data_IF_415433199578
#
_entry.id   IF_415433199578
#
_cell.length_a   1.000
_cell.length_b   1.000
_cell.length_c   1.000
_cell.angle_alpha   90.00
_cell.angle_beta   90.00
_cell.angle_gamma   90.00
#
_symmetry.space_group_name_H-M   'P 1'
#
loop_
_entity.id
_entity.type
_entity.pdbx_description
1 polymer ?
#
# COMPACT_ATOMS: atom_id res chain seq x y z
N UNK A 1 -15.73 -13.69 -3.67
CA UNK A 1 -14.81 -12.51 -2.73
C UNK A 1 -13.18 -12.64 -3.13
N UNK A 2 -12.59 -12.17 -4.16
CA UNK A 2 -11.39 -12.72 -4.74
C UNK A 2 -10.67 -11.10 -4.98
N UNK A 3 -11.29 -10.18 -5.00
CA UNK A 3 -10.40 -8.95 -5.12
C UNK A 3 -9.18 -8.34 -4.80
N UNK A 4 -9.08 -9.12 -3.63
CA UNK A 4 -7.67 -8.22 -2.72
C UNK A 4 -6.32 -9.16 -3.04
N UNK A 5 -6.62 -10.07 -3.27
CA UNK A 5 -5.11 -10.85 -3.56
C UNK A 5 -4.78 -10.82 -4.94
N UNK A 6 -5.16 -10.03 -5.49
CA UNK A 6 -4.07 -9.61 -7.04
C UNK A 6 -4.04 -8.35 -6.60
N UNK A 7 -4.16 -7.36 -6.36
CA UNK A 7 -3.56 -6.26 -6.19
C UNK A 7 -2.12 -5.95 -5.36
N UNK A 8 -2.25 -6.99 -3.88
CA UNK A 8 -1.49 -7.17 -3.51
C UNK A 8 -0.08 -7.77 -4.09
N UNK A 9 -0.36 -8.87 -4.82
CA UNK A 9 0.73 -9.73 -6.05
C UNK A 9 1.29 -8.67 -6.55
N UNK A 10 0.54 -7.86 -7.37
CA UNK A 10 1.19 -6.83 -8.46
C UNK A 10 1.57 -5.79 -7.15
N UNK A 11 1.53 -4.83 -6.39
CA UNK A 11 2.45 -4.23 -5.43
C UNK A 11 3.87 -4.98 -5.08
N UNK A 12 3.55 -6.45 -5.10
CA UNK A 12 4.57 -7.24 -4.43
C UNK A 12 5.77 -7.46 -5.49
N UNK A 13 5.20 -7.50 -6.95
CA UNK A 13 6.06 -7.33 -8.16
C UNK A 13 6.50 -5.75 -8.38
N UNK A 14 5.96 -4.55 -8.35
CA UNK A 14 6.04 -3.57 -8.51
C UNK A 14 7.62 -2.93 -7.85
N UNK A 15 7.31 -3.74 -6.38
CA UNK A 15 8.40 -3.07 -5.25
C UNK A 15 9.59 -4.11 -5.28
N UNK A 16 9.57 -5.44 -6.24
CA UNK A 16 11.01 -6.12 -6.48
C UNK A 16 11.58 -6.38 -7.62
N UNK A 17 10.89 -5.85 -8.54
CA UNK A 17 11.05 -6.00 -9.90
C UNK A 17 11.02 -4.67 -10.23
N UNK A 18 12.82 -4.22 -10.15
CA UNK A 18 13.19 -2.79 -11.05
C UNK A 18 12.61 -2.29 -12.15
N UNK A 19 12.29 -3.45 -13.03
CA UNK A 19 12.10 -3.42 -14.53
C UNK A 19 10.63 -3.28 -14.42
N UNK A 20 9.47 -3.60 -13.33
CA UNK A 20 8.52 -3.35 -13.48
C UNK A 20 7.74 -2.09 -14.03
N UNK A 21 7.19 -2.15 -15.04
CA UNK A 21 5.90 -0.91 -15.81
C UNK A 21 5.33 -0.12 -14.51
N UNK A 22 5.38 1.04 -14.36
CA UNK A 22 4.33 1.67 -13.04
C UNK A 22 2.78 0.96 -13.44
N UNK A 23 2.12 1.13 -12.63
CA UNK A 23 1.10 0.52 -12.74
C UNK A 23 0.05 1.24 -11.80
N UNK A 24 -1.15 1.27 -12.23
CA UNK A 24 -2.11 2.16 -11.31
C UNK A 24 -2.36 0.73 -10.37
N UNK A 25 -2.63 1.04 -8.80
CA UNK A 25 -2.90 0.50 -7.39
C UNK A 25 -4.62 1.19 -7.12
N UNK A 26 -5.01 0.61 -6.53
CA UNK A 26 -6.14 0.91 -5.58
C UNK A 26 -6.15 1.81 -4.40
N UNK A 27 -6.85 2.84 -4.85
CA UNK A 27 -6.54 3.67 -4.09
C UNK A 27 -6.83 3.08 -2.32
N UNK A 28 -7.71 2.16 -2.03
CA UNK A 28 -7.50 1.88 -0.91
C UNK A 28 -6.66 0.54 -0.44
N UNK A 29 -6.05 0.50 -1.21
CA UNK A 29 -4.79 -0.62 -1.02
C UNK A 29 -4.23 0.67 -0.66
N UNK A 30 -3.39 1.12 -1.35
CA UNK A 30 -2.36 2.12 -0.73
C UNK A 30 -2.74 3.07 0.72
N UNK A 31 -4.10 3.40 1.27
CA UNK A 31 -4.85 3.80 2.34
C UNK A 31 -4.33 2.96 3.45
N UNK A 32 -4.41 1.48 2.78
CA UNK A 32 -4.44 0.38 3.74
C UNK A 32 -2.32 0.51 4.12
N UNK A 33 -1.87 0.22 3.45
CA UNK A 33 -0.35 -0.29 3.44
C UNK A 33 0.27 1.08 4.27
N UNK A 34 -0.14 2.18 3.71
CA UNK A 34 0.03 3.58 5.23
C UNK A 34 -0.54 4.17 6.13
N UNK A 35 -1.45 3.26 6.38
CA UNK A 35 -2.17 2.82 7.50
C UNK A 35 -3.12 4.61 8.01
N UNK A 36 -3.80 4.51 6.74
CA UNK A 36 -4.69 5.62 6.38
C UNK A 36 -3.80 7.20 5.53
N UNK A 37 -2.58 6.89 5.22
CA UNK A 37 -1.34 8.24 4.90
C UNK A 37 -1.16 9.07 6.22
N UNK A 38 -1.29 8.04 7.30
CA UNK A 38 -0.29 8.08 8.51
C UNK A 38 0.69 9.71 8.01
N UNK A 39 0.92 10.84 8.78
CA UNK A 39 1.95 11.37 8.97
C UNK A 39 3.03 10.78 9.86
N UNK A 40 2.88 9.52 10.58
CA UNK A 40 3.68 9.44 11.45
C UNK A 40 4.41 8.16 10.52
N UNK A 41 3.86 7.93 9.62
CA UNK A 41 4.34 7.25 8.17
C UNK A 41 5.10 7.86 7.15
N UNK A 42 5.19 9.08 7.17
CA UNK A 42 5.77 9.98 5.96
C UNK A 42 7.08 10.17 6.36
N UNK A 43 7.53 9.98 5.05
CA UNK A 43 9.14 10.23 5.36
C UNK A 43 9.60 11.29 4.49
N UNK A 44 8.97 11.88 3.54
CA UNK A 44 9.24 13.54 3.33
C UNK A 44 7.88 14.42 2.16
N UNK A 45 8.40 15.09 2.39
CA UNK A 45 7.43 16.55 1.29
C UNK A 45 8.08 17.29 0.71
N UNK A 46 7.57 17.09 -0.52
CA UNK A 46 7.88 18.48 -1.51
C UNK A 46 7.10 18.84 -2.24
N UNK A 47 7.44 19.71 -3.25
CA UNK A 47 6.62 20.87 -3.69
C UNK A 47 5.79 20.01 -5.25
N UNK A 48 5.84 18.22 -5.64
CA UNK A 48 5.07 17.63 -6.11
C UNK A 48 4.31 16.20 -5.51
N UNK A 49 5.05 16.08 -4.38
CA UNK A 49 4.44 15.04 -3.63
C UNK A 49 4.43 14.78 -2.01
N UNK A 50 3.94 13.96 -1.56
CA UNK A 50 4.30 13.65 0.33
C UNK A 50 4.69 11.49 -0.13
N UNK A 51 5.80 11.44 0.63
CA UNK A 51 6.04 9.92 0.59
C UNK A 51 6.11 9.23 2.07
N UNK A 52 5.37 8.13 2.12
CA UNK A 52 5.12 7.40 3.13
C UNK A 52 5.59 6.42 2.95
N UNK A 53 6.16 5.83 3.95
CA UNK A 53 6.77 4.77 4.33
C UNK A 53 5.84 3.42 4.40
N UNK A 54 5.67 2.43 3.61
CA UNK A 54 4.72 1.21 3.52
C UNK A 54 4.44 0.08 4.56
N UNK A 55 4.00 -0.53 5.49
CA UNK A 55 4.45 -1.02 6.84
C UNK A 55 3.59 -2.63 6.72
N UNK A 56 4.17 -3.53 6.17
CA UNK A 56 4.06 -4.73 5.36
C UNK A 56 3.28 -5.89 6.63
N UNK A 57 3.11 -5.39 7.87
CA UNK A 57 2.53 -6.12 8.97
C UNK A 57 0.83 -5.65 8.77
N UNK A 58 0.63 -4.85 8.04
CA UNK A 58 -0.75 -4.67 7.32
C UNK A 58 -1.46 -5.51 5.90
N UNK A 59 -0.54 -6.23 5.74
CA UNK A 59 -0.55 -7.09 4.76
C UNK A 59 -0.65 -8.73 5.19
N UNK A 60 0.13 -8.78 6.56
CA UNK A 60 -0.31 -10.13 6.77
C UNK A 60 -1.18 -10.19 8.22
N UNK A 61 -2.16 -9.28 8.12
CA UNK A 61 -3.31 -9.14 9.54
C UNK A 61 -4.45 -9.10 8.65
N UNK A 62 -4.77 -10.46 9.30
CA UNK A 62 -6.29 -10.95 9.39
C UNK A 62 -7.18 -10.18 10.06
N UNK A 63 -6.60 -8.87 10.91
CA UNK A 63 -7.39 -8.00 12.22
C UNK A 63 -8.27 -6.83 11.32
N UNK A 64 -8.58 -6.24 10.22
CA UNK A 64 -9.24 -5.49 9.90
C UNK A 64 -10.65 -6.19 9.21
N UNK A 65 -11.23 -7.34 9.34
CA UNK A 65 -12.63 -8.04 9.22
C UNK A 65 -13.43 -8.04 11.01
N UNK A 66 -13.08 -6.93 12.08
CA UNK A 66 -13.80 -7.35 13.03
C UNK A 66 -15.30 -6.40 13.34
N UNK A 67 -15.05 -5.15 12.11
CA UNK A 67 -16.13 -4.09 12.79
C UNK A 67 -16.62 -3.67 11.08
N UNK A 68 -17.77 -4.41 10.72
CA UNK A 68 -18.81 -4.29 10.23
C UNK A 68 -19.52 -5.04 9.92
#
# INVERSE_FOLDING_TARGET
RQASTSHIHVLERILLDENAEPTDLPLSLLKGITNGFSPAHQIGRGGFAEVYKVTSAQLVSPVLLSCA
#
